data_IF_056282556083
#
_entry.id   IF_056282556083
#
_cell.length_a   1.000
_cell.length_b   1.000
_cell.length_c   1.000
_cell.angle_alpha   90.00
_cell.angle_beta   90.00
_cell.angle_gamma   90.00
#
_symmetry.space_group_name_H-M   'P 1'
#
loop_
_entity.id
_entity.type
_entity.pdbx_description
1 polymer ?
#
# COMPACT_ATOMS: atom_id res chain seq x y z
N UNK A 1 7.54 7.31 23.72
CA UNK A 1 6.61 6.93 23.00
C UNK A 1 5.91 8.00 21.67
N UNK A 2 6.25 8.01 20.48
CA UNK A 2 6.11 9.21 20.19
C UNK A 2 4.96 9.29 19.33
N UNK A 3 4.55 10.38 18.91
CA UNK A 3 2.74 10.55 18.61
C UNK A 3 2.77 9.13 16.46
N UNK A 4 3.85 9.72 15.95
CA UNK A 4 4.03 8.75 14.74
C UNK A 4 4.53 7.60 14.65
N UNK A 5 4.89 7.54 16.19
CA UNK A 5 5.39 5.59 16.16
C UNK A 5 3.84 4.59 16.21
N UNK A 6 2.95 5.64 16.99
CA UNK A 6 2.03 4.53 17.49
C UNK A 6 0.76 5.20 16.08
N UNK A 7 0.89 5.45 15.51
CA UNK A 7 0.25 5.76 14.30
C UNK A 7 0.80 4.50 12.93
N UNK A 8 2.06 4.61 12.95
CA UNK A 8 2.91 3.46 12.20
C UNK A 8 2.13 2.43 13.13
N UNK A 9 2.55 1.75 13.82
CA UNK A 9 2.16 0.74 14.72
C UNK A 9 0.17 0.32 14.37
N UNK A 10 -0.39 1.09 14.37
CA UNK A 10 -1.81 1.16 14.13
C UNK A 10 -2.23 0.93 12.18
N UNK A 11 -1.30 1.78 11.42
CA UNK A 11 -1.41 1.09 10.13
C UNK A 11 -1.11 -0.07 10.22
N UNK A 12 0.20 -1.01 11.00
CA UNK A 12 0.81 -1.88 10.47
C UNK A 12 -0.31 -3.33 10.75
N UNK A 13 -1.54 -2.95 11.92
CA UNK A 13 -2.65 -3.77 11.92
C UNK A 13 -3.86 -3.50 10.61
N UNK A 14 -3.94 -2.74 10.22
CA UNK A 14 -4.88 -2.41 9.01
C UNK A 14 -4.30 -3.30 7.91
N UNK A 15 -3.30 -3.55 7.72
CA UNK A 15 -2.86 -4.64 6.36
C UNK A 15 -3.19 -5.69 6.80
N UNK A 16 -3.42 -6.36 8.03
CA UNK A 16 -4.06 -7.65 8.50
C UNK A 16 -5.29 -7.83 7.55
N UNK A 17 -6.40 -7.52 7.85
CA UNK A 17 -7.55 -7.38 6.72
C UNK A 17 -7.31 -7.39 5.45
N UNK A 18 -6.62 -6.28 5.30
CA UNK A 18 -6.00 -6.48 3.85
C UNK A 18 -5.59 -7.75 3.05
N UNK A 19 -4.43 -8.32 3.89
CA UNK A 19 -4.11 -9.61 3.15
C UNK A 19 -4.77 -10.26 3.24
N UNK A 20 -6.08 -10.45 4.30
CA UNK A 20 -6.78 -11.79 4.22
C UNK A 20 -7.62 -11.47 2.71
N UNK A 21 -8.27 -10.28 2.69
CA UNK A 21 -9.40 -10.06 1.81
C UNK A 21 -8.67 -10.47 -0.26
N UNK A 22 -6.79 -9.68 -0.14
CA UNK A 22 -6.44 -9.77 -1.05
C UNK A 22 -6.11 -11.46 -1.19
N UNK A 23 -6.11 -12.70 -0.05
CA UNK A 23 -6.04 -13.85 -0.03
C UNK A 23 -7.34 -14.29 -0.66
N UNK A 24 -8.80 -13.84 -0.08
CA UNK A 24 -9.93 -14.83 -0.22
C UNK A 24 -10.84 -14.31 -1.39
N UNK A 25 -10.86 -12.73 -1.76
CA UNK A 25 -11.65 -12.56 -2.08
C UNK A 25 -12.16 -12.22 -3.41
N UNK A 26 -13.09 -12.31 -4.31
CA UNK A 26 -13.19 -12.47 -5.93
C UNK A 26 -12.25 -11.40 -6.75
N UNK A 27 -11.75 -11.96 -7.85
CA UNK A 27 -10.53 -11.33 -8.45
C UNK A 27 -10.49 -9.28 -8.41
N UNK A 28 -12.04 -9.36 -8.74
CA UNK A 28 -12.27 -7.93 -8.76
C UNK A 28 -11.37 -7.05 -7.21
N UNK A 29 -12.29 -7.46 -6.02
CA UNK A 29 -11.81 -7.68 -4.68
C UNK A 29 -10.18 -7.45 -4.61
N UNK A 30 -9.78 -8.68 -4.69
CA UNK A 30 -8.25 -9.19 -4.56
C UNK A 30 -7.77 -7.59 -5.15
N UNK A 31 -7.84 -7.68 -6.12
CA UNK A 31 -7.27 -5.95 -6.99
C UNK A 31 -7.34 -4.91 -5.63
N UNK A 32 -8.81 -4.68 -5.45
CA UNK A 32 -9.17 -3.64 -5.04
C UNK A 32 -8.15 -3.43 -3.52
N UNK A 33 -8.48 -4.90 -3.07
CA UNK A 33 -7.59 -4.58 -1.61
C UNK A 33 -5.98 -4.80 -1.78
N UNK A 34 -5.29 -5.50 -3.10
CA UNK A 34 -3.40 -4.76 -3.29
C UNK A 34 -3.50 -3.67 -3.33
N UNK A 35 -4.25 -2.63 -4.02
CA UNK A 35 -4.20 -1.08 -4.20
C UNK A 35 -3.96 -0.67 -2.83
N UNK A 36 -5.35 -0.91 -2.26
CA UNK A 36 -5.16 -0.32 -0.76
C UNK A 36 -4.44 -0.69 0.05
N UNK A 37 -3.60 -1.87 0.34
CA UNK A 37 -2.17 -2.59 0.75
C UNK A 37 -1.00 -1.45 0.21
N UNK A 38 -0.90 -1.24 -0.97
CA UNK A 38 0.03 -0.14 -1.56
C UNK A 38 -0.17 1.21 -0.72
N UNK A 39 -1.41 1.23 -0.88
CA UNK A 39 -1.54 3.16 -0.43
C UNK A 39 -1.14 3.35 1.12
N UNK A 40 -1.45 1.97 1.86
CA UNK A 40 -1.23 1.83 2.92
C UNK A 40 0.14 1.77 3.61
N UNK A 41 0.76 0.77 2.67
CA UNK A 41 2.44 0.80 2.60
C UNK A 41 3.26 1.84 3.06
N UNK A 42 2.85 2.46 1.42
CA UNK A 42 3.48 4.12 1.51
C UNK A 42 2.69 4.90 2.31
N UNK A 43 2.06 5.06 2.92
CA UNK A 43 2.10 5.95 4.11
C UNK A 43 2.53 5.46 5.67
N UNK A 44 2.50 4.14 5.58
CA UNK A 44 3.54 3.76 6.42
C UNK A 44 5.15 3.69 7.03
N UNK A 45 5.78 3.72 4.99
CA UNK A 45 6.83 4.22 4.61
C UNK A 45 7.39 5.59 5.12
N UNK A 46 6.63 5.97 4.70
CA UNK A 46 6.30 7.72 4.55
C UNK A 46 6.24 8.28 6.41
N UNK A 47 5.42 7.35 7.57
CA UNK A 47 5.53 7.85 9.17
C UNK A 47 6.99 7.48 9.65
N UNK A 48 7.08 5.84 9.00
CA UNK A 48 8.18 5.30 9.33
C UNK A 48 9.69 5.92 9.48
N UNK A 49 9.62 6.88 8.12
CA UNK A 49 10.88 8.11 7.56
C UNK A 49 10.88 9.51 8.90
N UNK A 50 9.29 9.65 9.15
CA UNK A 50 9.10 11.16 10.07
C UNK A 50 9.47 10.41 11.83
N UNK A 51 9.31 9.07 12.09
CA UNK A 51 9.52 8.58 13.16
C UNK A 51 10.90 8.53 13.61
N UNK A 52 11.87 7.87 12.48
CA UNK A 52 13.20 7.79 12.61
C UNK A 52 14.05 8.87 12.31
N UNK A 53 13.20 10.00 11.91
CA UNK A 53 14.73 11.51 11.74
C UNK A 53 15.20 11.11 10.36
N UNK A 54 14.89 10.08 9.09
CA UNK A 54 16.21 9.87 8.44
C UNK A 54 15.34 10.45 7.19
N UNK A 55 15.64 11.93 6.76
CA UNK A 55 14.68 11.53 5.83
C UNK A 55 15.87 11.40 4.20
N UNK A 56 16.62 10.87 3.88
CA UNK A 56 16.94 9.68 2.90
C UNK A 56 16.01 8.31 2.65
N UNK A 57 15.23 7.86 3.68
CA UNK A 57 14.49 6.93 3.30
C UNK A 57 12.90 7.41 2.40
N UNK A 58 12.78 8.67 2.79
CA UNK A 58 11.31 9.27 1.99
C UNK A 58 11.64 8.74 0.12
N UNK A 59 12.54 8.81 -0.19
CA UNK A 59 13.16 8.03 -1.89
C UNK A 59 12.20 6.83 -1.80
N UNK A 60 12.30 5.92 -0.77
CA UNK A 60 11.80 5.10 -1.43
C UNK A 60 9.98 4.80 -1.01
N UNK A 61 9.60 5.62 -0.38
CA UNK A 61 8.22 5.95 -0.10
C UNK A 61 7.68 6.36 -1.94
N UNK A 62 8.64 7.41 -2.18
CA UNK A 62 8.32 8.04 -3.39
C UNK A 62 8.08 7.16 -4.64
N UNK A 63 9.24 6.22 -4.54
CA UNK A 63 9.63 5.12 -5.48
C UNK A 63 8.62 3.89 -5.54
N UNK A 64 8.17 4.00 -4.04
CA UNK A 64 6.64 2.74 -4.06
C UNK A 64 6.11 3.51 -4.59
N UNK A 65 5.42 4.60 -4.23
CA UNK A 65 3.84 5.45 -4.72
C UNK A 65 3.80 5.71 -6.24
N UNK A 66 4.87 5.65 -7.07
CA UNK A 66 5.55 5.96 -8.77
C UNK A 66 5.09 4.18 -8.88
N UNK A 67 5.74 3.29 -8.61
CA UNK A 67 5.32 2.29 -9.34
C UNK A 67 4.19 1.37 -8.60
N UNK A 68 3.87 1.82 -7.85
CA UNK A 68 1.92 1.30 -7.35
C UNK A 68 1.58 1.78 -8.86
N UNK A 69 1.16 3.39 -8.99
CA UNK A 69 0.59 3.63 -10.02
C UNK A 69 0.52 3.54 -11.57
N UNK A 70 2.19 2.31 -11.61
CA UNK A 70 2.29 1.97 -12.85
C UNK A 70 1.46 0.48 -12.58
N UNK A 71 1.47 0.02 -11.72
CA UNK A 71 0.99 -1.28 -12.07
C UNK A 71 -0.89 -1.46 -11.93
N UNK A 72 -1.47 -0.48 -11.29
CA UNK A 72 -2.77 -0.31 -10.94
C UNK A 72 -3.62 -0.20 -12.29
N UNK A 73 -2.79 1.22 -13.33
CA UNK A 73 -2.98 0.87 -14.95
C UNK A 73 -2.36 -0.49 -15.58
N UNK A 74 -1.55 -1.02 -15.29
CA UNK A 74 -1.12 -2.62 -15.75
C UNK A 74 -2.89 -3.27 -15.69
N UNK A 75 -2.63 -3.70 -14.23
CA UNK A 75 -4.00 -4.56 -13.64
C UNK A 75 -5.28 -3.87 -14.31
N UNK A 76 -5.67 -2.57 -14.29
CA UNK A 76 -6.99 -2.13 -14.85
C UNK A 76 -6.97 -2.55 -16.26
N UNK A 77 -5.92 -2.40 -16.99
CA UNK A 77 -5.81 -2.66 -18.51
C UNK A 77 -6.21 -3.68 -18.78
N UNK A 78 -5.87 -4.96 -17.76
CA UNK A 78 -5.26 -6.25 -17.97
C UNK A 78 -7.02 -6.91 -17.58
N UNK A 79 -7.94 -6.51 -16.61
CA UNK A 79 -9.04 -6.46 -16.60
C UNK A 79 -10.34 -6.28 -17.54
N UNK A 80 -9.81 -5.00 -18.04
CA UNK A 80 -10.45 -4.89 -19.12
C UNK A 80 -10.44 -5.17 -20.66
N UNK A 81 -9.50 -6.29 -20.56
CA UNK A 81 -9.46 -6.95 -21.91
C UNK A 81 -9.50 -8.65 -21.62
N UNK A 82 -9.69 -8.59 -20.36
CA UNK A 82 -10.06 -10.21 -19.98
C UNK A 82 -11.13 -10.97 -19.42
N UNK A 83 -11.99 -9.65 -18.64
CA UNK A 83 -13.05 -10.11 -18.11
C UNK A 83 -14.19 -8.97 -18.77
N UNK A 84 -14.53 -9.26 -20.53
CA UNK A 84 -15.67 -9.14 -21.23
C UNK A 84 -16.87 -10.10 -21.04
#
# INVERSE_FOLDING_TARGET
MKSWELAAQAMMFVLIPLAWISAKGDPRQRLVSFYMADVVITLLMMLLTLAFSRMPLMDLAIALALMSFGSGIVFARFFARHLR
#
